data_IF_613684723267
#
_entry.id   IF_613684723267
#
_cell.length_a   1.000
_cell.length_b   1.000
_cell.length_c   1.000
_cell.angle_alpha   90.00
_cell.angle_beta   90.00
_cell.angle_gamma   90.00
#
_symmetry.space_group_name_H-M   'P 1'
#
loop_
_entity.id
_entity.type
_entity.pdbx_description
1 polymer ?
#
# COMPACT_ATOMS: atom_id res chain seq x y z
N UNK A 1 -23.02 -5.86 -10.23
CA UNK A 1 -22.28 -4.72 -10.59
C UNK A 1 -21.35 -5.02 -11.49
N UNK A 2 -21.61 -4.15 -12.75
CA UNK A 2 -20.82 -4.18 -14.21
C UNK A 2 -19.47 -4.05 -14.17
N UNK A 3 -18.47 -4.14 -14.67
CA UNK A 3 -16.93 -3.97 -14.56
C UNK A 3 -17.35 -2.35 -15.56
N UNK A 4 -16.54 -1.55 -15.20
CA UNK A 4 -15.62 -0.25 -15.79
C UNK A 4 -15.86 -0.66 -17.25
N UNK A 5 -16.45 0.20 -17.93
CA UNK A 5 -16.12 0.28 -19.67
C UNK A 5 -14.83 0.86 -19.83
N UNK A 6 -14.56 2.16 -19.35
CA UNK A 6 -13.51 2.59 -19.56
C UNK A 6 -12.33 2.85 -18.85
N UNK A 7 -11.65 3.70 -18.81
CA UNK A 7 -10.86 4.80 -17.62
C UNK A 7 -11.39 5.81 -16.73
N UNK A 8 -12.35 6.44 -17.31
CA UNK A 8 -13.80 7.64 -16.72
C UNK A 8 -14.35 6.71 -15.78
N UNK A 9 -15.32 6.06 -16.17
CA UNK A 9 -15.68 5.26 -15.70
C UNK A 9 -15.38 4.17 -14.01
N UNK A 10 -14.19 3.99 -14.72
CA UNK A 10 -13.00 3.00 -13.44
C UNK A 10 -13.00 4.15 -12.06
N UNK A 11 -12.87 5.37 -12.45
CA UNK A 11 -12.25 6.77 -11.73
C UNK A 11 -13.67 7.29 -10.99
N UNK A 12 -14.99 7.45 -11.55
CA UNK A 12 -16.54 7.74 -11.19
C UNK A 12 -16.44 7.51 -10.13
N UNK A 13 -16.80 8.55 -9.47
CA UNK A 13 -17.26 8.28 -7.36
C UNK A 13 -18.37 7.68 -8.23
N UNK A 14 -19.43 8.04 -8.53
CA UNK A 14 -20.98 6.88 -8.69
C UNK A 14 -20.78 5.60 -8.80
N UNK A 15 -20.08 5.50 -9.75
CA UNK A 15 -19.73 4.27 -9.70
C UNK A 15 -18.68 3.26 -8.75
N UNK A 16 -17.90 4.24 -8.00
CA UNK A 16 -16.96 3.64 -6.96
C UNK A 16 -18.08 3.70 -5.56
N UNK A 17 -19.02 4.13 -5.63
CA UNK A 17 -19.84 4.10 -4.45
C UNK A 17 -21.19 3.05 -4.74
N UNK A 18 -20.73 2.17 -5.69
CA UNK A 18 -21.21 0.84 -6.22
C UNK A 18 -20.08 -0.29 -5.32
N UNK A 19 -19.75 0.09 -5.06
CA UNK A 19 -18.40 -1.12 -4.27
C UNK A 19 -18.65 -0.78 -2.61
N UNK A 20 -18.56 -2.08 -1.84
CA UNK A 20 -18.89 -2.05 -0.60
C UNK A 20 -20.18 -2.14 0.18
N UNK A 21 -20.65 -1.19 0.93
CA UNK A 21 -21.90 -1.42 1.53
C UNK A 21 -22.56 -0.62 0.20
N UNK A 22 -23.90 -1.31 -0.10
CA UNK A 22 -24.85 -0.73 -1.27
C UNK A 22 -25.86 0.69 -0.12
N UNK A 23 -25.52 0.96 0.68
CA UNK A 23 -26.15 2.34 1.32
C UNK A 23 -25.23 3.66 0.63
N UNK A 24 -24.55 3.56 0.06
CA UNK A 24 -23.14 4.00 -0.33
C UNK A 24 -24.46 4.86 -2.04
N UNK A 25 -24.23 4.00 -2.56
CA UNK A 25 -25.15 4.08 -3.66
C UNK A 25 -26.13 4.78 -4.03
N UNK A 26 -27.34 3.79 -2.57
CA UNK A 26 -28.68 4.51 -2.62
C UNK A 26 -28.95 5.53 -2.49
N UNK A 27 -28.20 5.69 -1.24
CA UNK A 27 -27.91 7.34 -1.08
C UNK A 27 -27.92 8.32 -2.12
N UNK A 28 -26.89 8.34 -2.58
CA UNK A 28 -26.45 8.48 -4.19
C UNK A 28 -27.19 8.97 -5.12
N UNK A 29 -28.06 7.98 -5.15
CA UNK A 29 -29.29 7.76 -6.41
C UNK A 29 -30.32 8.51 -5.63
N UNK A 30 -30.80 8.87 -4.25
CA UNK A 30 -31.75 9.62 -3.68
C UNK A 30 -31.72 10.69 -3.48
N UNK A 31 -30.24 11.11 -3.01
CA UNK A 31 -29.99 12.36 -3.23
C UNK A 31 -30.07 13.50 -4.64
N UNK A 32 -29.43 12.21 -5.88
CA UNK A 32 -30.06 12.96 -6.52
C UNK A 32 -31.39 13.04 -7.32
N UNK A 33 -32.34 12.38 -7.03
CA UNK A 33 -34.08 12.52 -7.04
C UNK A 33 -34.62 13.39 -6.30
N UNK A 34 -33.83 14.30 -5.04
CA UNK A 34 -33.75 14.94 -4.20
C UNK A 34 -33.66 16.59 -4.77
N UNK A 35 -32.58 16.31 -6.25
CA UNK A 35 -32.37 17.42 -6.41
C UNK A 35 -30.90 17.99 -5.68
N UNK A 36 -29.57 17.34 -4.85
CA UNK A 36 -28.92 17.81 -4.72
C UNK A 36 -27.68 17.47 -6.16
N UNK A 37 -26.74 18.49 -6.16
CA UNK A 37 -26.21 18.29 -7.23
C UNK A 37 -24.80 17.29 -6.23
N UNK A 38 -24.06 16.42 -7.68
CA UNK A 38 -23.43 15.65 -7.77
C UNK A 38 -21.84 16.03 -6.73
N UNK A 39 -21.96 16.81 -6.34
CA UNK A 39 -20.74 17.80 -5.57
C UNK A 39 -21.03 17.83 -4.16
N UNK A 40 -22.33 18.17 -4.29
CA UNK A 40 -23.16 18.22 -2.50
C UNK A 40 -22.90 16.90 -2.36
N UNK A 41 -23.57 15.71 -3.06
CA UNK A 41 -23.82 14.23 -2.76
C UNK A 41 -22.46 13.63 -2.24
N UNK A 42 -21.36 13.83 -3.03
CA UNK A 42 -20.11 13.15 -2.58
C UNK A 42 -19.18 13.94 -1.34
N UNK A 43 -19.44 15.15 -1.23
CA UNK A 43 -19.30 16.09 0.13
C UNK A 43 -19.64 15.66 1.11
N UNK A 44 -21.18 15.44 1.27
CA UNK A 44 -22.03 14.62 2.21
C UNK A 44 -21.50 13.44 2.48
N UNK A 45 -21.54 12.29 1.68
CA UNK A 45 -20.89 11.19 1.61
C UNK A 45 -19.87 10.92 2.36
N UNK A 46 -18.09 11.81 1.96
CA UNK A 46 -17.78 11.78 2.33
C UNK A 46 -17.67 12.22 3.93
N UNK A 47 -18.33 13.16 4.41
CA UNK A 47 -18.71 13.93 5.66
C UNK A 47 -19.08 12.57 6.51
N UNK A 48 -20.09 11.83 5.77
CA UNK A 48 -21.10 10.81 6.86
C UNK A 48 -19.98 9.20 7.10
N UNK A 49 -19.45 9.29 5.85
CA UNK A 49 -18.13 8.39 6.08
C UNK A 49 -16.88 8.12 7.03
N UNK A 50 -16.46 9.60 7.04
CA UNK A 50 -15.86 9.79 7.82
C UNK A 50 -16.24 9.93 9.50
N UNK A 51 -17.37 10.66 9.79
CA UNK A 51 -18.15 10.59 11.23
C UNK A 51 -18.83 9.02 11.22
N UNK A 52 -19.12 8.28 10.10
CA UNK A 52 -19.11 6.68 10.57
C UNK A 52 -17.53 6.15 11.18
N UNK A 53 -16.59 6.14 10.79
CA UNK A 53 -15.13 5.96 11.14
C UNK A 53 -14.76 6.49 12.42
N UNK A 54 -15.19 7.81 12.36
CA UNK A 54 -14.53 8.57 14.09
C UNK A 54 -15.67 8.76 15.03
N UNK A 55 -17.08 8.54 14.92
CA UNK A 55 -18.18 8.68 15.67
C UNK A 55 -18.43 9.92 16.12
N UNK A 56 -17.40 10.89 16.67
CA UNK A 56 -17.41 12.16 16.79
C UNK A 56 -16.12 13.30 16.17
N UNK A 57 -16.19 13.94 16.23
CA UNK A 57 -15.49 15.25 15.41
C UNK A 57 -14.02 15.00 16.40
N UNK A 58 -12.92 14.89 15.97
CA UNK A 58 -11.79 15.14 17.33
C UNK A 58 -10.75 15.72 16.17
N UNK A 59 -9.62 16.08 17.34
CA UNK A 59 -8.41 16.85 16.96
C UNK A 59 -7.47 15.78 16.68
N UNK A 60 -6.55 16.01 15.04
CA UNK A 60 -5.22 15.16 14.74
C UNK A 60 -4.92 14.61 15.79
N UNK A 61 -4.26 15.15 16.45
CA UNK A 61 -3.52 15.08 17.78
C UNK A 61 -4.29 14.22 18.75
N UNK A 62 -5.23 13.90 19.30
CA UNK A 62 -6.38 13.71 20.24
C UNK A 62 -6.66 12.23 19.81
N UNK A 63 -6.73 11.38 19.19
CA UNK A 63 -7.47 10.62 18.31
C UNK A 63 -7.17 9.14 19.45
N UNK A 64 -8.63 8.74 19.66
CA UNK A 64 -8.34 7.61 20.43
C UNK A 64 -7.71 6.30 19.58
N UNK A 65 -7.55 5.23 20.46
CA UNK A 65 -7.12 4.13 19.88
C UNK A 65 -8.24 3.79 18.89
N UNK A 66 -9.58 3.42 19.44
CA UNK A 66 -10.30 2.97 18.08
C UNK A 66 -10.63 3.73 17.02
N UNK A 67 -10.58 5.23 17.38
CA UNK A 67 -10.79 6.40 15.96
C UNK A 67 -9.32 5.81 14.90
N UNK A 68 -8.25 6.21 15.43
CA UNK A 68 -7.06 5.49 14.91
C UNK A 68 -7.10 4.42 14.27
N UNK A 69 -7.43 3.21 14.85
CA UNK A 69 -7.20 2.20 14.17
C UNK A 69 -8.57 1.54 13.14
N UNK A 70 -9.41 2.62 13.07
CA UNK A 70 -10.62 2.88 11.89
C UNK A 70 -10.16 3.56 10.89
N UNK A 71 -9.25 4.55 11.16
CA UNK A 71 -8.79 5.29 10.08
C UNK A 71 -7.34 3.89 9.01
N UNK A 72 -6.91 3.65 10.09
CA UNK A 72 -5.69 2.59 9.03
C UNK A 72 -6.76 1.07 9.08
N UNK A 73 -7.95 0.98 9.56
CA UNK A 73 -8.57 -0.07 9.51
C UNK A 73 -8.80 -0.01 8.16
N UNK A 74 -9.70 0.55 8.12
CA UNK A 74 -10.10 1.47 6.24
C UNK A 74 -9.06 1.63 4.96
N UNK A 75 -7.92 1.93 5.66
CA UNK A 75 -6.77 1.79 4.43
C UNK A 75 -5.73 1.30 4.36
N UNK A 76 -5.11 0.37 5.37
CA UNK A 76 -4.02 -0.82 5.53
C UNK A 76 -4.34 -1.71 6.25
N UNK A 77 -5.78 -2.09 6.84
CA UNK A 77 -5.86 -2.98 7.58
C UNK A 77 -4.94 -3.82 8.01
N UNK A 78 -4.29 -3.36 9.25
CA UNK A 78 -3.99 -3.85 9.96
C UNK A 78 -4.43 -5.11 11.32
N UNK A 79 -4.09 -6.19 11.09
CA UNK A 79 -4.48 -7.21 11.74
C UNK A 79 -3.77 -7.55 13.68
N UNK A 80 -5.10 -7.02 13.94
CA UNK A 80 -5.42 -7.16 15.56
C UNK A 80 -5.84 -8.83 16.20
N UNK A 81 -4.30 -9.11 16.90
CA UNK A 81 -4.90 -10.44 17.66
C UNK A 81 -4.99 -10.13 19.52
N UNK A 82 -6.26 -11.05 19.60
CA UNK A 82 -6.50 -11.09 20.73
C UNK A 82 -7.27 -9.68 21.54
N UNK A 83 -7.19 -8.65 20.65
CA UNK A 83 -7.69 -7.11 21.25
C UNK A 83 -9.38 -7.20 20.96
N UNK A 84 -10.05 -8.22 22.01
CA UNK A 84 -11.18 -8.15 21.67
C UNK A 84 -12.26 -6.97 21.86
N UNK A 85 -11.78 -6.22 23.54
CA UNK A 85 -12.42 -4.62 23.84
C UNK A 85 -12.30 -3.90 22.83
N UNK A 86 -11.11 -3.81 22.05
CA UNK A 86 -11.18 -3.00 20.95
C UNK A 86 -11.95 -3.19 19.72
N UNK A 87 -11.32 -4.46 19.21
CA UNK A 87 -12.60 -5.26 17.77
C UNK A 87 -14.09 -4.77 18.25
N UNK A 88 -14.54 -5.38 19.64
CA UNK A 88 -15.69 -4.62 19.81
C UNK A 88 -16.18 -3.41 19.89
N UNK A 89 -15.36 -2.35 20.50
CA UNK A 89 -15.74 -0.87 19.53
C UNK A 89 -15.54 -0.27 18.36
N UNK A 90 -14.88 -1.32 17.47
CA UNK A 90 -14.54 -0.90 15.99
C UNK A 90 -15.96 -1.46 15.48
N UNK A 91 -16.51 -2.81 16.13
CA UNK A 91 -17.70 -2.93 15.39
C UNK A 91 -19.19 -2.26 15.52
N UNK A 92 -19.14 -1.69 17.53
CA UNK A 92 -20.19 -1.43 17.58
C UNK A 92 -20.03 0.54 16.80
N UNK A 93 -19.04 1.13 17.11
CA UNK A 93 -18.72 2.45 16.67
C UNK A 93 -18.47 3.22 15.16
N UNK A 94 -17.57 2.08 14.69
CA UNK A 94 -16.56 2.54 13.84
C UNK A 94 -16.38 1.55 12.33
N UNK A 95 -17.47 1.74 12.17
CA UNK A 95 -17.80 0.72 10.98
C UNK A 95 -17.06 -0.75 10.37
N UNK A 96 -16.20 -1.16 11.56
CA UNK A 96 -15.68 -2.44 11.31
C UNK A 96 -16.80 -3.67 11.54
N UNK A 97 -16.49 -4.40 10.63
CA UNK A 97 -17.11 -6.04 10.30
C UNK A 97 -17.25 -7.21 11.48
N UNK A 98 -17.38 -7.59 11.99
CA UNK A 98 -17.15 -8.78 13.14
C UNK A 98 -16.93 -9.91 11.87
N UNK A 99 -16.04 -10.62 11.68
CA UNK A 99 -15.45 -11.63 10.67
C UNK A 99 -15.65 -12.61 11.85
N UNK A 100 -15.54 -13.15 12.72
CA UNK A 100 -15.89 -14.17 13.43
C UNK A 100 -15.90 -14.26 14.48
N UNK A 101 -16.73 -14.91 15.99
CA UNK A 101 -16.35 -15.03 17.50
C UNK A 101 -15.83 -16.25 17.50
N UNK A 102 -14.59 -16.52 17.90
CA UNK A 102 -14.04 -17.62 18.57
C UNK A 102 -14.90 -18.38 19.57
N UNK A 103 -14.85 -19.97 19.44
CA UNK A 103 -15.19 -20.44 20.58
C UNK A 103 -14.18 -21.46 21.06
N UNK A 104 -13.98 -21.53 22.24
CA UNK A 104 -15.06 -20.88 23.96
C UNK A 104 -14.43 -19.89 24.08
N UNK A 105 -12.95 -19.00 23.98
CA UNK A 105 -12.94 -17.83 24.43
C UNK A 105 -13.52 -16.70 23.94
N UNK A 106 -14.76 -17.13 23.34
CA UNK A 106 -15.36 -15.48 22.97
C UNK A 106 -14.47 -14.20 22.40
N UNK A 107 -13.10 -14.59 21.45
CA UNK A 107 -12.70 -13.99 20.91
C UNK A 107 -13.01 -13.24 19.86
N UNK A 108 -13.85 -12.19 19.83
CA UNK A 108 -14.36 -11.11 18.40
C UNK A 108 -13.31 -10.65 17.67
N UNK A 109 -12.98 -11.18 16.30
CA UNK A 109 -11.72 -10.61 15.26
C UNK A 109 -13.14 -9.95 14.61
N UNK A 110 -12.50 -8.47 13.97
CA UNK A 110 -13.16 -7.44 13.05
C UNK A 110 -12.03 -7.14 12.20
N UNK A 111 -13.26 -7.00 11.25
CA UNK A 111 -11.99 -6.56 9.74
C UNK A 111 -12.77 -5.05 8.84
N UNK A 112 -12.23 -4.22 8.14
CA UNK A 112 -13.07 -3.58 7.14
C UNK A 112 -12.57 -3.96 6.03
N UNK A 113 -13.80 -4.88 5.44
CA UNK A 113 -13.84 -4.97 4.08
C UNK A 113 -13.76 -4.34 3.09
N UNK A 114 -13.63 -4.46 1.93
CA UNK A 114 -12.97 -3.38 0.71
C UNK A 114 -14.50 -2.30 0.65
N UNK A 115 -14.24 -0.84 1.45
CA UNK A 115 -15.32 -0.50 1.01
C UNK A 115 -14.48 1.16 0.38
N UNK A 116 -14.77 1.46 -0.16
CA UNK A 116 -13.66 2.53 -1.00
C UNK A 116 -14.52 3.53 -0.54
N UNK A 117 -15.79 4.34 -0.13
CA UNK A 117 -16.08 5.32 0.30
C UNK A 117 -15.47 5.46 1.83
N UNK A 118 -15.41 4.89 2.44
CA UNK A 118 -14.87 4.61 3.64
C UNK A 118 -13.45 4.98 3.92
N UNK A 119 -12.56 4.34 2.48
CA UNK A 119 -10.73 4.64 2.58
C UNK A 119 -10.68 5.77 2.21
N UNK A 120 -11.93 6.33 0.91
CA UNK A 120 -11.39 7.34 0.77
C UNK A 120 -11.78 8.94 1.49
N UNK A 121 -12.74 8.71 2.57
CA UNK A 121 -12.79 9.89 3.67
C UNK A 121 -11.53 9.87 4.88
N UNK A 122 -11.30 8.16 5.12
CA UNK A 122 -10.10 8.66 6.11
C UNK A 122 -8.51 8.38 5.21
N UNK A 123 -8.71 8.74 3.60
CA UNK A 123 -7.09 8.95 2.84
C UNK A 123 -7.08 11.03 3.24
N UNK A 124 -8.29 11.55 2.83
CA UNK A 124 -8.92 12.60 3.21
C UNK A 124 -8.22 13.23 4.16
N UNK A 125 -8.92 12.38 5.40
CA UNK A 125 -8.45 12.97 6.53
C UNK A 125 -7.16 12.82 7.06
N UNK A 126 -6.57 11.99 6.57
CA UNK A 126 -4.85 11.15 7.09
C UNK A 126 -4.02 12.00 6.15
N UNK A 127 -4.59 12.70 5.23
CA UNK A 127 -3.52 13.39 4.46
C UNK A 127 -4.18 14.93 4.52
N UNK A 128 -4.74 15.41 5.15
CA UNK A 128 -4.96 17.02 5.64
C UNK A 128 -4.32 17.55 6.62
N UNK A 129 -4.10 16.56 7.58
CA UNK A 129 -3.32 16.73 8.72
C UNK A 129 -2.16 15.54 8.83
N UNK A 130 -0.70 16.08 8.63
CA UNK A 130 0.28 15.06 9.42
C UNK A 130 -0.02 14.52 10.76
N UNK A 131 -0.51 15.04 11.60
CA UNK A 131 -0.91 15.51 13.42
C UNK A 131 -1.41 13.68 13.31
N UNK A 132 -2.50 13.61 12.64
CA UNK A 132 -3.25 12.25 11.98
C UNK A 132 -2.51 11.35 12.19
N UNK A 133 -2.05 11.61 11.14
CA UNK A 133 -1.33 9.96 10.95
C UNK A 133 -0.39 9.86 11.85
N UNK A 134 0.81 10.74 12.24
CA UNK A 134 1.23 10.32 13.24
C UNK A 134 1.23 9.74 14.65
N UNK A 135 -0.24 10.52 14.78
CA UNK A 135 -0.97 10.01 16.07
C UNK A 135 -1.25 8.08 15.78
N UNK A 136 -2.16 8.66 14.52
CA UNK A 136 -2.24 6.55 14.17
C UNK A 136 -1.11 5.55 14.52
N UNK A 137 0.04 6.40 13.90
CA UNK A 137 1.15 5.43 13.93
C UNK A 137 1.39 5.35 15.68
N UNK A 138 1.51 6.52 16.55
CA UNK A 138 1.92 6.32 17.79
C UNK A 138 0.78 5.12 18.73
N UNK A 139 -0.50 4.98 17.93
CA UNK A 139 -0.96 4.08 18.51
C UNK A 139 -1.34 2.69 18.35
N UNK A 140 -0.38 2.18 17.01
CA UNK A 140 -0.55 1.40 16.63
C UNK A 140 1.07 0.42 17.03
N UNK A 141 2.30 1.80 17.28
CA UNK A 141 3.25 1.33 17.69
C UNK A 141 2.89 0.90 19.31
N UNK A 142 1.74 1.57 20.37
CA UNK A 142 1.44 1.37 21.93
C UNK A 142 0.61 -0.44 21.40
N UNK A 143 0.20 -0.44 20.32
CA UNK A 143 -0.83 -2.00 20.28
C UNK A 143 0.30 -2.93 20.11
N UNK A 144 1.12 -2.62 19.09
CA UNK A 144 2.08 -3.66 19.06
C UNK A 144 3.32 -4.06 20.05
N UNK A 145 3.52 -2.90 20.78
CA UNK A 145 4.25 -3.41 22.45
C UNK A 145 3.61 -4.37 23.18
N UNK A 146 1.97 -4.03 23.16
CA UNK A 146 1.23 -5.41 23.93
C UNK A 146 1.03 -6.81 23.27
N UNK A 147 1.57 -7.12 22.43
CA UNK A 147 1.99 -8.25 21.39
C UNK A 147 0.63 -8.76 20.58
N UNK A 148 -0.33 -7.49 20.46
CA UNK A 148 -1.95 -7.47 19.34
C UNK A 148 -1.27 -7.59 18.20
N UNK A 149 0.10 -7.85 17.83
CA UNK A 149 0.15 -7.71 16.58
C UNK A 149 0.83 -8.83 15.97
N UNK A 150 0.89 -9.56 15.37
CA UNK A 150 1.88 -10.56 14.61
C UNK A 150 3.57 -10.09 14.58
N UNK A 151 4.36 -10.89 15.42
CA UNK A 151 6.01 -10.95 15.04
C UNK A 151 6.29 -11.06 13.40
N UNK A 152 5.89 -9.87 12.70
CA UNK A 152 6.45 -10.74 10.96
C UNK A 152 5.76 -9.17 10.74
N UNK A 153 4.39 -8.79 10.81
CA UNK A 153 3.77 -7.89 10.49
C UNK A 153 3.98 -6.44 10.24
N UNK A 154 4.59 -6.04 11.27
CA UNK A 154 5.14 -4.59 11.61
C UNK A 154 5.67 -4.04 10.24
N UNK A 155 6.84 -4.94 9.72
CA UNK A 155 7.20 -4.44 8.59
C UNK A 155 6.41 -3.97 7.39
N UNK A 156 5.69 -4.73 7.05
CA UNK A 156 4.65 -4.75 6.14
C UNK A 156 3.68 -3.80 6.59
N UNK A 157 3.52 -3.71 7.54
CA UNK A 157 2.45 -2.60 7.93
C UNK A 157 3.05 -1.28 8.01
N UNK A 158 4.29 -1.34 8.18
CA UNK A 158 4.99 0.06 8.14
C UNK A 158 5.35 0.51 6.20
N UNK A 159 5.63 -0.41 5.21
CA UNK A 159 5.59 -0.37 4.29
C UNK A 159 4.23 0.34 3.31
N UNK A 160 3.12 -0.79 3.89
CA UNK A 160 1.97 -0.43 3.85
C UNK A 160 1.74 1.03 3.92
N UNK A 161 1.83 1.73 5.16
CA UNK A 161 2.08 3.27 5.52
C UNK A 161 2.62 4.14 4.75
N UNK A 162 3.94 3.66 4.52
CA UNK A 162 5.01 4.23 3.26
C UNK A 162 4.15 4.06 1.71
N UNK A 163 3.69 3.29 1.44
CA UNK A 163 3.16 3.25 0.00
C UNK A 163 1.74 4.27 -0.10
N UNK A 164 1.28 4.13 1.24
CA UNK A 164 -0.56 4.94 1.17
C UNK A 164 0.09 6.31 1.51
N UNK A 165 1.00 6.63 1.72
CA UNK A 165 1.36 8.38 1.79
C UNK A 165 2.29 8.22 0.82
N UNK A 166 3.17 7.71 -0.10
CA UNK A 166 3.34 8.37 -1.37
C UNK A 166 2.05 8.51 -2.26
N UNK A 167 1.38 7.37 -2.31
CA UNK A 167 0.07 7.47 -3.39
C UNK A 167 -0.70 8.93 -2.62
N UNK A 168 -0.84 9.00 -1.60
CA UNK A 168 -1.72 10.76 -1.15
C UNK A 168 -1.15 11.49 -1.53
N UNK A 169 0.14 12.00 -1.60
CA UNK A 169 1.47 12.74 -2.08
C UNK A 169 1.62 12.64 -3.11
N UNK A 170 1.24 11.66 -3.99
CA UNK A 170 1.45 11.75 -5.29
C UNK A 170 0.11 12.39 -5.97
N UNK A 171 -1.05 12.02 -5.22
CA UNK A 171 -2.75 12.22 -6.02
C UNK A 171 -3.19 13.97 -5.30
N UNK A 172 -2.16 14.30 -4.24
CA UNK A 172 -2.34 15.87 -4.30
C UNK A 172 -1.50 16.52 -5.26
N UNK A 173 -0.40 16.05 -5.69
CA UNK A 173 0.58 17.02 -6.76
C UNK A 173 -0.40 16.76 -7.84
N UNK A 174 -0.95 15.41 -8.41
CA UNK A 174 -1.61 15.84 -9.83
C UNK A 174 -3.04 16.15 -9.95
N UNK A 175 -3.73 16.31 -8.73
CA UNK A 175 -5.05 16.16 -8.70
C UNK A 175 -5.53 17.48 -9.96
N UNK A 176 -6.80 16.54 -10.78
CA UNK A 176 -6.79 17.49 -11.85
C UNK A 176 -7.45 18.96 -11.01
N UNK A 177 -7.43 19.76 -12.58
CA UNK A 177 -7.93 21.20 -12.20
C UNK A 177 -9.14 21.26 -11.97
N UNK A 178 -10.31 22.01 -10.91
CA UNK A 178 -11.42 21.99 -10.80
C UNK A 178 -12.07 22.97 -11.70
N UNK A 179 -12.66 21.73 -12.48
CA UNK A 179 -13.32 22.58 -13.96
C UNK A 179 -14.36 23.16 -13.68
N UNK A 180 -14.72 24.29 -13.29
CA UNK A 180 -16.07 24.47 -13.38
C UNK A 180 -17.61 24.36 -13.74
N UNK A 181 -17.12 23.17 -14.83
CA UNK A 181 -18.45 22.03 -15.35
C UNK A 181 -17.89 20.93 -15.20
N UNK A 182 -17.63 20.02 -14.45
CA UNK A 182 -17.05 18.91 -14.24
C UNK A 182 -19.07 18.00 -14.19
N UNK A 183 -18.87 17.53 -15.81
CA UNK A 183 -19.98 16.35 -15.81
C UNK A 183 -19.67 15.25 -14.81
N UNK A 184 -20.99 14.52 -14.39
CA UNK A 184 -21.44 13.73 -13.58
C UNK A 184 -20.20 12.51 -13.60
N UNK A 185 -19.98 12.03 -14.76
CA UNK A 185 -18.96 11.09 -14.83
C UNK A 185 -17.52 11.42 -14.32
N UNK A 186 -17.38 12.55 -14.31
CA UNK A 186 -15.59 13.47 -13.61
C UNK A 186 -15.44 13.48 -12.64
N UNK A 187 -16.90 13.34 -12.13
CA UNK A 187 -16.94 14.03 -10.58
C UNK A 187 -16.22 12.38 -9.95
N UNK A 188 -14.83 12.87 -9.14
CA UNK A 188 -14.07 11.68 -8.76
C UNK A 188 -14.14 12.17 -6.74
N UNK A 189 -14.21 10.55 -5.88
CA UNK A 189 -13.87 10.59 -4.60
C UNK A 189 -13.03 11.96 -4.28
N UNK A 190 -12.56 11.97 -3.10
CA UNK A 190 -11.57 12.04 -2.21
C UNK A 190 -10.20 11.21 -2.31
N UNK A 191 -9.16 11.58 -2.82
CA UNK A 191 -8.09 10.18 -3.36
C UNK A 191 -8.55 9.29 -4.33
N UNK A 192 -10.01 9.47 -5.21
CA UNK A 192 -10.24 8.62 -5.80
C UNK A 192 -9.79 8.68 -7.09
N UNK A 193 -8.50 9.34 -7.76
CA UNK A 193 -8.41 9.39 -8.93
C UNK A 193 -6.55 8.51 -9.04
N UNK A 194 -6.64 7.88 -10.47
CA UNK A 194 -5.32 7.21 -10.66
C UNK A 194 -4.38 8.07 -10.86
N UNK A 195 -2.94 7.76 -10.66
CA UNK A 195 -1.89 8.89 -11.17
C UNK A 195 -1.14 8.07 -11.90
N UNK A 196 -0.48 8.38 -13.09
CA UNK A 196 0.40 7.65 -13.91
C UNK A 196 2.16 7.02 -12.71
N UNK A 197 2.50 6.30 -13.30
CA UNK A 197 3.89 5.78 -12.85
C UNK A 197 4.65 6.30 -12.50
N UNK A 198 4.94 6.74 -13.49
CA UNK A 198 5.88 7.52 -13.27
C UNK A 198 6.01 8.90 -12.17
N UNK A 199 4.81 10.08 -11.38
CA UNK A 199 4.33 10.19 -10.89
C UNK A 199 4.89 9.52 -9.46
N UNK A 200 4.35 8.81 -9.19
CA UNK A 200 4.10 7.68 -7.81
C UNK A 200 5.48 7.78 -7.91
N UNK A 201 6.57 7.02 -8.56
CA UNK A 201 7.88 6.96 -8.17
C UNK A 201 8.73 7.80 -8.20
N UNK A 202 8.24 9.10 -8.64
CA UNK A 202 8.83 10.38 -8.49
C UNK A 202 8.64 10.99 -6.84
N UNK A 203 7.61 10.75 -6.67
CA UNK A 203 7.21 10.58 -5.42
C UNK A 203 8.06 10.26 -4.15
N UNK A 204 7.79 8.46 -4.42
CA UNK A 204 8.44 7.84 -3.28
C UNK A 204 10.21 8.02 -3.44
N UNK A 205 10.54 8.07 -4.83
CA UNK A 205 12.46 7.65 -4.79
C UNK A 205 12.99 9.73 -4.41
N UNK A 206 12.04 10.52 -4.93
CA UNK A 206 12.75 11.81 -5.33
C UNK A 206 12.99 12.21 -6.32
N UNK A 207 13.54 11.03 -7.01
CA UNK A 207 14.20 11.06 -8.55
C UNK A 207 13.30 11.89 -9.49
N UNK A 208 14.07 12.24 -10.77
CA UNK A 208 12.97 13.06 -11.90
C UNK A 208 13.00 11.36 -12.84
N UNK A 209 12.05 11.78 -13.61
CA UNK A 209 11.79 11.06 -14.97
C UNK A 209 13.07 10.04 -15.20
N UNK A 210 13.90 10.68 -15.91
CA UNK A 210 14.64 11.02 -16.39
C UNK A 210 16.24 9.91 -15.63
N UNK A 211 16.30 10.07 -14.21
CA UNK A 211 16.83 9.99 -13.28
C UNK A 211 16.65 8.54 -13.06
N UNK A 212 15.36 7.51 -13.09
CA UNK A 212 15.01 6.76 -12.51
C UNK A 212 15.69 5.66 -13.35
N UNK A 213 16.52 5.23 -12.42
CA UNK A 213 17.38 3.60 -12.74
C UNK A 213 16.87 2.65 -12.08
N UNK A 214 16.30 1.98 -12.97
CA UNK A 214 15.05 0.85 -12.63
C UNK A 214 15.77 -0.54 -13.27
N UNK A 215 17.26 -0.86 -12.85
CA UNK A 215 17.74 -1.96 -12.90
C UNK A 215 17.98 -2.24 -14.44
N UNK A 216 17.78 -3.15 -14.79
CA UNK A 216 18.56 -4.38 -15.51
C UNK A 216 17.41 -4.44 -17.21
N UNK A 217 16.12 -3.29 -16.74
CA UNK A 217 15.20 -3.57 -17.35
C UNK A 217 15.87 -2.88 -19.10
N UNK A 218 15.00 -3.40 -20.15
CA UNK A 218 15.49 -3.17 -21.73
C UNK A 218 14.74 -1.78 -21.71
N UNK A 219 15.33 -1.16 -22.70
CA UNK A 219 14.71 0.77 -22.92
C UNK A 219 13.20 0.86 -23.07
N UNK A 220 12.83 -0.36 -23.89
CA UNK A 220 11.38 -0.66 -24.77
C UNK A 220 10.20 -0.89 -23.51
N UNK A 221 10.89 -2.16 -22.38
CA UNK A 221 9.80 -2.20 -21.67
C UNK A 221 9.96 -1.31 -20.63
N UNK A 222 11.15 -0.10 -20.10
CA UNK A 222 11.33 0.90 -19.61
C UNK A 222 10.34 2.11 -20.02
N UNK A 223 10.36 2.03 -21.25
CA UNK A 223 9.12 3.38 -21.93
C UNK A 223 8.02 3.01 -21.47
N UNK A 224 7.92 1.62 -22.38
CA UNK A 224 6.62 1.48 -21.63
C UNK A 224 5.84 1.49 -20.56
N UNK A 225 6.55 0.87 -19.62
CA UNK A 225 6.03 1.04 -18.04
C UNK A 225 6.08 2.70 -17.55
N UNK A 226 6.85 3.46 -17.99
CA UNK A 226 6.62 4.61 -17.59
C UNK A 226 6.22 5.92 -18.13
N UNK A 227 5.66 5.28 -19.63
CA UNK A 227 4.96 5.97 -20.59
C UNK A 227 3.46 5.45 -19.89
N UNK A 228 3.13 4.70 -20.18
CA UNK A 228 1.73 3.74 -20.24
C UNK A 228 1.10 3.54 -18.78
N UNK A 229 2.04 2.81 -17.72
CA UNK A 229 1.71 2.92 -16.52
C UNK A 229 0.87 3.44 -15.68
N UNK A 230 -0.34 3.08 -15.37
CA UNK A 230 -1.47 3.86 -14.82
C UNK A 230 -1.38 3.00 -13.20
N UNK A 231 -1.10 3.65 -11.78
CA UNK A 231 -2.03 3.02 -10.59
C UNK A 231 -2.75 3.89 -10.31
N UNK A 232 -4.13 2.77 -9.84
CA UNK A 232 -5.18 3.79 -9.20
C UNK A 232 -5.52 2.72 -8.09
N UNK A 233 -5.38 2.86 -6.75
CA UNK A 233 -6.08 2.18 -5.18
C UNK A 233 -5.79 3.39 -4.27
N UNK A 234 -6.66 3.43 -3.45
CA UNK A 234 -6.83 4.15 -2.15
C UNK A 234 -6.65 3.61 -0.94
N UNK A 235 -6.80 2.08 -0.89
CA UNK A 235 -6.65 1.42 0.29
C UNK A 235 -6.26 -0.34 0.60
N UNK A 236 -5.39 -1.18 0.89
CA UNK A 236 -5.20 -2.14 1.12
C UNK A 236 -6.09 -3.47 1.62
N UNK A 237 -6.17 -4.21 0.96
CA UNK A 237 -7.11 -5.23 1.27
C UNK A 237 -5.98 -7.02 1.72
N UNK A 238 -6.50 -7.80 2.34
CA UNK A 238 -5.76 -9.14 2.75
C UNK A 238 -6.25 -10.05 1.63
N UNK A 239 -5.89 -10.94 1.03
CA UNK A 239 -5.96 -12.09 0.03
C UNK A 239 -5.23 -13.33 0.41
N UNK A 240 -6.18 -14.24 0.22
CA UNK A 240 -6.02 -16.06 0.76
C UNK A 240 -5.65 -16.43 -0.54
N UNK A 241 -5.19 -16.26 -1.36
CA UNK A 241 -5.07 -16.70 -3.11
C UNK A 241 -4.36 -15.62 -3.59
N UNK A 242 -3.36 -16.63 -4.94
CA UNK A 242 -2.48 -15.86 -5.34
C UNK A 242 -3.08 -15.36 -6.45
N UNK A 243 -3.18 -13.67 -6.85
CA UNK A 243 -3.93 -13.10 -8.15
C UNK A 243 -3.15 -13.72 -9.21
N UNK A 244 -4.08 -13.81 -10.25
CA UNK A 244 -3.82 -13.79 -11.46
C UNK A 244 -4.01 -12.35 -12.22
N UNK A 245 -4.09 -12.20 -13.61
CA UNK A 245 -4.29 -10.93 -14.26
C UNK A 245 -5.86 -10.15 -14.32
N UNK A 246 -6.93 -11.17 -14.46
CA UNK A 246 -8.10 -11.03 -14.45
C UNK A 246 -8.37 -10.80 -12.81
N UNK A 247 -7.67 -11.15 -11.37
CA UNK A 247 -7.45 -11.17 -10.26
C UNK A 247 -7.55 -9.67 -9.99
N UNK A 248 -6.44 -9.33 -10.72
CA UNK A 248 -5.72 -7.98 -10.61
C UNK A 248 -6.48 -6.65 -11.23
N UNK A 249 -6.90 -6.84 -12.25
CA UNK A 249 -8.13 -5.98 -13.09
C UNK A 249 -9.14 -6.11 -12.48
N UNK A 250 -9.65 -6.98 -11.45
CA UNK A 250 -10.85 -7.31 -10.75
C UNK A 250 -10.23 -6.12 -9.26
N UNK A 251 -9.22 -6.02 -8.87
CA UNK A 251 -8.73 -5.39 -7.71
C UNK A 251 -8.64 -3.87 -8.53
N UNK A 252 -8.16 -3.57 -9.41
CA UNK A 252 -8.19 -2.15 -9.73
C UNK A 252 -9.50 -1.91 -10.21
N UNK A 253 -10.71 -2.85 -11.03
CA UNK A 253 -12.04 -2.15 -10.59
C UNK A 253 -12.78 -1.17 -9.47
N UNK A 254 -11.98 -2.14 -8.15
CA UNK A 254 -12.50 -1.70 -6.80
C UNK A 254 -11.50 -0.53 -6.10
N UNK A 255 -10.13 -0.05 -6.91
CA UNK A 255 -9.22 0.68 -6.53
C UNK A 255 -8.63 0.69 -5.50
N UNK A 256 -8.17 -0.74 -5.61
CA UNK A 256 -7.38 -1.38 -4.22
C UNK A 256 -5.96 -2.46 -4.50
N UNK A 257 -5.07 -1.55 -3.51
CA UNK A 257 -3.54 -2.67 -3.21
C UNK A 257 -4.18 -4.26 -2.43
N UNK A 258 -3.31 -5.20 -2.63
CA UNK A 258 -3.09 -5.90 -1.98
C UNK A 258 -2.15 -6.43 -0.72
N UNK A 259 -2.17 -6.63 0.11
CA UNK A 259 -1.36 -7.83 0.99
C UNK A 259 -1.78 -9.27 0.94
N UNK A 260 -0.53 -9.94 0.66
CA UNK A 260 -1.11 -10.96 -0.03
C UNK A 260 -0.97 -12.37 1.32
N UNK A 261 -1.44 -13.51 0.69
CA UNK A 261 -1.56 -14.46 1.55
C UNK A 261 -0.50 -14.65 3.01
N UNK A 262 -0.46 -15.17 3.96
CA UNK A 262 0.92 -15.93 4.78
C UNK A 262 1.27 -16.82 3.78
N UNK A 263 2.96 -16.57 3.97
CA UNK A 263 3.55 -17.68 3.06
C UNK A 263 3.66 -17.68 1.25
N UNK A 264 3.19 -16.00 1.28
CA UNK A 264 3.01 -16.04 -0.33
C UNK A 264 4.53 -15.91 -0.85
N UNK A 265 4.79 -16.93 -2.07
CA UNK A 265 6.03 -16.77 -2.51
C UNK A 265 6.71 -15.13 -2.98
N UNK A 266 7.84 -14.84 -2.77
CA UNK A 266 8.51 -13.68 -3.31
C UNK A 266 7.65 -12.15 -3.17
N UNK A 267 6.37 -12.54 -2.90
CA UNK A 267 5.49 -11.00 -2.25
C UNK A 267 5.05 -10.84 -1.68
N UNK A 268 5.07 -9.77 -0.51
CA UNK A 268 4.59 -9.74 0.49
C UNK A 268 3.17 -8.60 0.22
N UNK A 269 3.12 -8.07 -0.92
CA UNK A 269 2.14 -7.12 -0.93
C UNK A 269 2.23 -6.61 -2.81
N UNK A 270 1.39 -6.43 -3.13
CA UNK A 270 0.87 -6.13 -4.41
C UNK A 270 0.18 -5.30 -4.98
N UNK A 271 0.24 -4.38 -6.38
CA UNK A 271 -0.86 -3.28 -6.49
C UNK A 271 -0.62 -3.35 -8.56
N UNK A 272 -1.85 -3.60 -9.00
CA UNK A 272 -2.04 -3.48 -10.11
C UNK A 272 -1.29 -2.01 -11.09
N UNK A 273 -0.71 -2.35 -12.04
CA UNK A 273 -0.41 -1.60 -12.66
C UNK A 273 -1.23 -1.76 -14.35
N UNK A 274 -1.39 -0.95 -14.49
CA UNK A 274 -2.42 -0.52 -15.80
C UNK A 274 -1.55 -0.01 -16.92
N UNK A 275 -1.34 -0.91 -18.64
CA UNK A 275 -0.31 -0.03 -19.39
C UNK A 275 -1.58 0.26 -20.50
N UNK A 276 -2.15 1.91 -19.88
CA UNK A 276 -3.16 2.36 -20.77
C UNK A 276 -2.17 3.03 -22.32
N UNK A 277 -2.90 3.00 -23.32
CA UNK A 277 -2.90 3.28 -24.31
C UNK A 277 -4.23 4.86 -24.65
N UNK A 278 -5.00 4.41 -24.47
CA UNK A 278 -6.29 5.27 -24.40
C UNK A 278 -7.48 5.70 -23.20
N UNK A 279 -7.53 6.64 -22.52
CA UNK A 279 -8.88 6.81 -21.65
C UNK A 279 -9.96 5.87 -21.56
N UNK A 280 -10.43 6.29 -23.35
CA UNK A 280 -11.90 5.81 -23.59
C UNK A 280 -11.53 3.95 -24.48
N UNK A 281 -10.42 3.81 -24.49
CA UNK A 281 -10.43 2.22 -24.83
C UNK A 281 -10.81 1.49 -23.62
N UNK A 282 -11.59 0.44 -23.90
CA UNK A 282 -12.31 -0.55 -23.02
C UNK A 282 -10.96 -1.47 -22.49
N UNK A 283 -11.33 -1.76 -20.94
CA UNK A 283 -10.25 -2.32 -19.83
C UNK A 283 -10.02 -3.93 -20.34
N UNK A 284 -8.91 -4.05 -20.61
CA UNK A 284 -8.49 -5.60 -21.25
C UNK A 284 -7.66 -6.27 -20.06
N UNK A 285 -7.68 -6.92 -19.78
CA UNK A 285 -6.42 -7.89 -18.89
C UNK A 285 -5.42 -8.30 -19.93
N UNK A 286 -5.42 -7.90 -20.94
CA UNK A 286 -3.99 -7.79 -21.77
C UNK A 286 -2.78 -6.55 -21.72
N UNK A 287 -3.71 -5.62 -20.88
CA UNK A 287 -2.61 -4.18 -20.22
C UNK A 287 -2.81 -4.63 -18.86
N UNK A 288 -3.01 -5.46 -18.36
CA UNK A 288 -2.28 -5.59 -16.50
C UNK A 288 -1.27 -6.13 -16.47
N UNK A 289 -0.66 -5.59 -15.41
CA UNK A 289 0.82 -6.01 -14.91
C UNK A 289 0.85 -5.38 -13.62
N UNK A 290 1.86 -5.67 -12.86
CA UNK A 290 1.82 -5.51 -11.41
C UNK A 290 3.01 -4.67 -10.85
N UNK A 291 3.02 -4.24 -10.07
CA UNK A 291 4.47 -4.13 -9.18
C UNK A 291 4.01 -4.55 -7.28
N UNK A 292 5.16 -5.22 -7.78
CA UNK A 292 5.67 -6.76 -6.66
C UNK A 292 6.49 -6.14 -5.12
N UNK A 293 5.98 -5.81 -4.00
CA UNK A 293 6.77 -5.33 -2.93
C UNK A 293 7.31 -6.75 -2.38
N UNK A 294 8.83 -6.82 -1.92
CA UNK A 294 8.97 -7.40 -0.43
C UNK A 294 9.69 -6.61 0.20
N UNK A 295 9.26 -6.94 1.51
CA UNK A 295 9.83 -6.30 2.34
C UNK A 295 10.78 -7.12 3.75
N UNK A 296 11.68 -6.67 4.03
CA UNK A 296 12.68 -7.57 5.21
C UNK A 296 13.02 -6.37 6.34
N UNK A 297 12.58 -7.06 7.66
CA UNK A 297 12.90 -6.24 8.56
C UNK A 297 13.70 -6.83 9.50
N UNK A 298 14.58 -7.95 9.01
CA UNK A 298 15.09 -8.70 10.02
C UNK A 298 16.67 -8.11 9.91
N UNK A 299 17.68 -8.39 11.27
CA UNK A 299 19.11 -8.14 11.38
C UNK A 299 19.98 -8.63 10.65
N UNK A 300 19.20 -9.75 9.88
CA UNK A 300 20.60 -10.38 9.00
C UNK A 300 20.70 -9.92 7.42
N UNK A 301 22.10 -9.82 7.17
CA UNK A 301 22.73 -9.30 5.76
C UNK A 301 21.65 -10.51 4.61
N UNK A 302 20.56 -9.69 4.12
CA UNK A 302 19.66 -10.64 3.44
C UNK A 302 20.74 -10.42 2.15
N UNK A 303 21.14 -11.89 1.66
CA UNK A 303 22.06 -12.09 0.18
C UNK A 303 20.77 -11.87 -0.50
N UNK A 304 20.59 -10.38 -1.01
CA UNK A 304 19.33 -9.67 -2.03
C UNK A 304 19.68 -10.59 -3.36
N UNK A 305 20.78 -10.64 -3.65
CA UNK A 305 21.46 -11.26 -4.86
C UNK A 305 20.69 -12.53 -5.41
N UNK A 306 20.88 -13.37 -3.96
CA UNK A 306 20.51 -14.51 -4.24
C UNK A 306 18.56 -14.90 -3.76
N UNK A 307 18.37 -13.81 -3.42
CA UNK A 307 16.72 -13.83 -3.24
C UNK A 307 15.84 -13.04 -4.50
N UNK A 308 16.93 -12.42 -4.79
CA UNK A 308 16.48 -11.31 -6.13
C UNK A 308 15.87 -12.25 -7.48
N UNK A 309 16.37 -13.16 -8.08
CA UNK A 309 16.16 -13.98 -9.10
C UNK A 309 14.69 -14.45 -8.60
N UNK A 310 14.42 -14.91 -7.60
CA UNK A 310 12.79 -15.25 -7.02
C UNK A 310 11.61 -14.51 -7.53
N UNK A 311 12.37 -13.24 -7.41
CA UNK A 311 10.90 -11.94 -7.59
C UNK A 311 10.26 -12.05 -8.88
N UNK A 312 9.72 -12.91 -9.00
CA UNK A 312 9.13 -12.97 -10.84
C UNK A 312 7.93 -13.63 -10.60
N UNK A 313 6.83 -13.02 -11.51
CA UNK A 313 5.69 -13.83 -11.70
C UNK A 313 5.78 -14.98 -11.49
N UNK A 314 6.73 -16.11 -12.40
CA UNK A 314 6.66 -17.34 -12.13
C UNK A 314 6.49 -18.00 -11.15
N UNK A 315 8.05 -17.50 -10.18
CA UNK A 315 8.06 -17.96 -8.88
C UNK A 315 6.76 -17.47 -7.68
N UNK A 316 6.53 -16.11 -7.95
CA UNK A 316 5.18 -16.13 -7.17
C UNK A 316 3.83 -16.75 -7.49
N UNK A 317 3.89 -17.47 -8.27
CA UNK A 317 2.61 -18.58 -9.15
C UNK A 317 2.10 -17.71 -9.74
N UNK A 318 2.32 -16.45 -10.00
CA UNK A 318 1.05 -15.49 -10.61
C UNK A 318 0.79 -16.00 -12.23
N UNK A 319 -0.44 -16.48 -12.43
CA UNK A 319 -0.85 -16.12 -13.66
C UNK A 319 -1.43 -15.01 -14.10
N UNK A 320 -0.34 -14.66 -15.46
CA UNK A 320 -0.24 -13.65 -16.09
C UNK A 320 -0.76 -13.98 -17.94
N UNK A 321 -2.05 -12.91 -18.30
CA UNK A 321 -2.21 -13.15 -19.93
C UNK A 321 -1.07 -12.88 -20.65
N UNK A 322 -0.46 -11.55 -20.70
CA UNK A 322 0.27 -10.99 -21.10
C UNK A 322 1.78 -11.09 -20.52
N UNK A 323 2.96 -10.65 -21.23
CA UNK A 323 4.42 -11.01 -21.02
C UNK A 323 4.26 -9.27 -20.93
N UNK A 324 3.63 -8.76 -19.68
CA UNK A 324 4.49 -7.35 -19.73
C UNK A 324 5.66 -7.08 -18.94
N UNK A 325 6.05 -5.77 -19.13
CA UNK A 325 7.04 -5.27 -17.89
C UNK A 325 6.84 -5.04 -16.40
N UNK A 326 7.04 -5.17 -15.38
CA UNK A 326 6.16 -5.40 -14.27
C UNK A 326 7.71 -4.74 -13.07
N UNK A 327 6.86 -4.48 -12.48
CA UNK A 327 7.83 -3.72 -11.39
C UNK A 327 8.47 -4.55 -9.86
N UNK A 328 9.32 -4.22 -8.93
CA UNK A 328 9.68 -5.00 -8.03
C UNK A 328 10.37 -4.12 -7.29
N UNK A 329 9.87 -3.59 -5.75
CA UNK A 329 10.18 -2.83 -4.74
C UNK A 329 10.73 -3.68 -4.08
N UNK A 330 11.58 -3.43 -3.43
CA UNK A 330 12.01 -4.04 -2.09
C UNK A 330 12.60 -3.36 -0.95
N UNK A 331 12.05 -3.57 0.34
CA UNK A 331 12.08 -2.65 1.27
C UNK A 331 12.99 -3.20 2.45
N UNK A 332 14.29 -2.53 2.73
CA UNK A 332 14.82 -2.95 3.94
C UNK A 332 14.76 -1.73 4.62
N UNK A 333 14.06 -1.78 5.69
CA UNK A 333 13.17 -0.34 6.35
C UNK A 333 14.34 -0.55 7.88
N UNK A 334 14.90 -1.43 8.36
CA UNK A 334 16.11 -1.15 9.07
C UNK A 334 17.63 -1.08 8.26
N UNK A 335 18.35 -0.17 7.77
CA UNK A 335 20.06 -0.45 7.27
C UNK A 335 20.27 -0.59 8.02
N UNK A 336 20.77 -1.80 7.98
CA UNK A 336 22.52 -3.19 8.52
C UNK A 336 23.36 -3.35 7.87
N UNK A 337 23.26 -2.57 6.99
CA UNK A 337 24.06 -2.94 5.86
C UNK A 337 25.56 -2.09 6.66
N UNK A 338 26.82 -3.10 6.48
CA UNK A 338 28.32 -2.61 6.66
C UNK A 338 28.62 -1.46 6.12
N UNK A 339 29.17 -0.17 7.35
CA UNK A 339 29.41 1.58 6.53
C UNK A 339 31.45 0.53 6.04
N UNK A 340 31.21 0.75 4.54
CA UNK A 340 32.31 0.48 4.25
C UNK A 340 33.57 0.73 4.83
N UNK A 341 34.80 -0.07 5.52
CA UNK A 341 35.79 -0.40 5.94
C UNK A 341 36.99 0.58 5.11
N UNK A 342 37.43 1.49 5.75
CA UNK A 342 39.04 1.89 5.39
C UNK A 342 39.80 1.13 4.30
N UNK A 343 39.93 1.35 2.77
CA UNK A 343 40.71 1.21 2.23
C UNK A 343 42.44 1.11 3.13
N UNK A 344 42.88 0.39 3.75
CA UNK A 344 44.93 0.23 3.78
C UNK A 344 45.42 1.16 2.95
N UNK A 345 45.89 1.98 3.17
CA UNK A 345 47.16 2.78 2.05
C UNK A 345 47.84 2.04 1.71
N UNK A 346 48.08 1.32 0.18
CA UNK A 346 48.96 0.65 -0.38
C UNK A 346 50.29 1.47 0.52
N UNK A 347 51.20 1.06 0.95
CA UNK A 347 52.55 1.10 0.56
C UNK A 347 53.01 1.72 -0.19
N UNK A 348 53.57 2.76 -0.66
CA UNK A 348 53.98 3.77 -1.58
C UNK A 348 55.49 3.80 -0.75
N UNK A 349 56.65 3.21 -1.06
CA UNK A 349 57.59 3.79 -1.64
C UNK A 349 58.43 4.61 -0.89
N UNK A 350 58.46 5.95 0.08
CA UNK A 350 58.71 7.02 0.10
C UNK A 350 60.10 6.97 -0.43
N UNK A 351 60.01 8.22 -1.29
CA UNK A 351 61.01 9.14 -0.96
C UNK A 351 60.43 11.20 -0.97
N UNK A 352 61.12 11.07 0.32
CA UNK A 352 60.65 12.40 0.78
C UNK A 352 59.66 13.46 -0.11
N UNK A 353 58.99 13.70 0.94
CA UNK A 353 57.91 14.96 1.14
C UNK A 353 57.09 15.47 1.80
N UNK A 354 56.12 16.17 2.11
CA UNK A 354 55.62 16.62 2.87
C UNK A 354 53.93 15.57 2.42
N UNK A 355 53.62 14.76 3.15
CA UNK A 355 52.14 14.18 3.05
C UNK A 355 51.63 15.04 3.90
N UNK A 356 50.33 15.78 2.83
CA UNK A 356 49.30 16.45 3.35
C UNK A 356 48.20 14.80 3.32
N UNK A 357 47.74 14.70 4.53
CA UNK A 357 46.39 13.48 5.01
C UNK A 357 45.49 14.28 4.57
N UNK A 358 44.56 14.94 3.37
CA UNK A 358 43.51 14.68 3.35
C UNK A 358 42.51 13.45 3.90
N UNK A 359 41.93 13.67 4.74
CA UNK A 359 40.76 13.02 5.62
C UNK A 359 39.75 12.88 4.79
N UNK A 360 39.81 11.68 3.54
CA UNK A 360 38.51 11.61 2.63
C UNK A 360 37.27 11.32 3.83
N UNK A 361 36.14 11.80 3.44
CA UNK A 361 35.01 11.44 4.80
C UNK A 361 34.57 10.00 4.00
N UNK A 362 33.87 9.06 4.83
CA UNK A 362 33.64 7.66 4.25
C UNK A 362 31.94 8.34 3.84
N UNK A 363 32.27 7.95 2.04
CA UNK A 363 31.04 8.35 1.14
C UNK A 363 29.76 7.09 1.91
N UNK A 364 28.50 7.58 2.08
CA UNK A 364 27.64 7.10 2.47
C UNK A 364 27.02 6.03 1.60
N UNK A 365 26.46 4.78 1.96
CA UNK A 365 26.10 3.95 0.92
C UNK A 365 24.65 4.12 0.24
N UNK A 366 24.43 3.96 -1.07
CA UNK A 366 22.86 4.54 -1.75
C UNK A 366 21.92 4.15 -0.80
N UNK A 367 21.17 5.20 -0.51
CA UNK A 367 20.01 4.35 0.49
C UNK A 367 18.82 3.95 -1.10
N UNK A 368 19.18 4.12 -2.17
CA UNK A 368 18.33 3.65 -3.00
C UNK A 368 18.92 2.96 -4.32
N UNK A 369 18.78 2.08 -4.32
CA UNK A 369 20.03 1.21 -5.24
C UNK A 369 18.81 0.40 -6.48
N UNK A 370 19.19 -0.19 -7.57
CA UNK A 370 18.54 -1.10 -7.94
C UNK A 370 18.49 -2.59 -7.53
N UNK A 371 18.00 -3.47 -7.68
CA UNK A 371 17.73 -4.89 -6.92
C UNK A 371 19.01 -5.61 -8.27
N UNK A 372 19.97 -6.47 -7.69
CA UNK A 372 20.81 -6.93 -8.67
C UNK A 372 19.99 -8.21 -9.25
N UNK A 373 20.20 -9.00 -10.90
CA UNK A 373 19.67 -10.23 -11.18
C UNK A 373 19.79 -11.15 -10.83
N UNK A 374 20.90 -11.31 -9.82
CA UNK A 374 21.43 -13.07 -9.21
C UNK A 374 21.56 -13.91 -10.54
N UNK A 375 20.66 -14.91 -10.43
CA UNK A 375 20.61 -16.30 -11.54
C UNK A 375 19.11 -16.00 -12.39
N UNK A 376 18.65 -14.52 -13.19
CA UNK A 376 17.38 -14.28 -13.75
C UNK A 376 17.72 -14.60 -14.89
N UNK A 377 16.86 -14.98 -15.54
CA UNK A 377 17.37 -15.10 -17.28
C UNK A 377 17.17 -14.18 -17.53
N UNK A 378 17.93 -14.04 -18.79
CA UNK A 378 18.01 -12.21 -19.68
C UNK A 378 16.59 -11.71 -19.96
N UNK A 379 15.77 -12.90 -20.57
CA UNK A 379 14.39 -12.27 -21.10
C UNK A 379 13.60 -11.56 -19.60
N UNK A 380 13.80 -12.33 -18.54
CA UNK A 380 12.93 -11.93 -17.14
C UNK A 380 13.92 -10.68 -16.74
N UNK A 381 15.35 -10.32 -16.94
CA UNK A 381 15.88 -9.51 -16.39
C UNK A 381 15.55 -8.41 -17.27
N UNK A 382 15.14 -8.17 -18.64
CA UNK A 382 14.67 -7.35 -19.50
C UNK A 382 13.58 -6.90 -19.51
N UNK A 383 12.68 -7.45 -18.04
CA UNK A 383 11.23 -7.39 -18.34
C UNK A 383 10.66 -6.73 -16.91
N UNK A 384 11.95 -6.53 -15.94
CA UNK A 384 11.61 -6.75 -14.43
C UNK A 384 12.15 -5.04 -14.41
N UNK A 385 12.05 -3.84 -14.00
CA UNK A 385 11.85 -2.80 -13.57
C UNK A 385 12.12 -3.07 -12.08
N UNK A 386 13.45 -2.38 -11.63
CA UNK A 386 13.62 -2.95 -9.82
C UNK A 386 14.41 -1.57 -9.17
N UNK A 387 13.80 -1.51 -7.47
CA UNK A 387 14.56 -0.60 -7.11
C UNK A 387 14.53 -1.12 -5.58
N UNK A 388 15.54 -0.95 -5.23
CA UNK A 388 15.90 -1.51 -3.69
C UNK A 388 15.85 -0.06 -2.56
N UNK A 389 15.12 0.04 -1.69
CA UNK A 389 15.10 0.89 -0.65
C UNK A 389 15.87 0.54 0.96
N UNK A 390 17.02 1.35 1.18
CA UNK A 390 17.47 1.16 2.45
C UNK A 390 17.15 2.15 3.95
N UNK A 391 16.69 1.63 4.62
CA UNK A 391 16.77 2.38 5.52
C UNK A 391 15.33 3.63 5.55
N UNK A 392 14.74 4.26 6.46
CA UNK A 392 13.47 4.70 6.40
C UNK A 392 13.75 6.61 5.58
N UNK A 393 15.36 6.79 5.79
CA UNK A 393 15.85 7.72 5.19
C UNK A 393 15.96 7.95 3.20
N UNK A 394 16.18 6.28 3.15
CA UNK A 394 15.31 6.30 1.37
C UNK A 394 14.16 6.97 1.07
N UNK A 395 13.05 7.79 1.55
CA UNK A 395 12.03 7.97 1.64
C UNK A 395 12.12 9.14 1.56
N UNK A 396 12.43 10.52 0.76
CA UNK A 396 12.73 12.21 0.90
C UNK A 396 11.06 12.28 1.20
N UNK A 397 9.88 12.32 0.95
CA UNK A 397 9.04 12.49 0.86
C UNK A 397 8.11 12.29 2.52
N UNK A 398 8.87 11.59 3.40
CA UNK A 398 8.61 11.26 4.73
C UNK A 398 9.18 12.51 5.25
N UNK A 399 8.51 13.51 6.42
CA UNK A 399 8.90 14.27 7.04
C UNK A 399 9.73 13.31 8.29
N UNK A 400 10.33 14.13 9.29
CA UNK A 400 11.21 13.74 10.13
C UNK A 400 10.72 13.51 11.53
N UNK A 401 8.95 14.26 11.48
CA UNK A 401 8.44 13.50 12.65
C UNK A 401 8.03 11.96 12.05
N UNK A 402 7.43 12.01 10.79
CA UNK A 402 6.88 10.95 10.33
C UNK A 402 7.97 9.78 10.62
N UNK A 403 9.07 9.73 9.84
CA UNK A 403 10.33 9.20 10.19
C UNK A 403 10.47 8.69 11.70
N UNK A 404 10.79 9.50 12.98
CA UNK A 404 10.59 9.29 13.87
C UNK A 404 10.07 8.42 14.35
N UNK A 405 8.86 8.07 13.93
CA UNK A 405 7.57 7.51 14.74
C UNK A 405 7.03 6.18 13.54
N UNK A 406 7.44 6.29 12.44
CA UNK A 406 7.80 5.23 12.07
C UNK A 406 9.15 4.00 12.48
N UNK A 407 10.21 4.85 12.83
CA UNK A 407 10.88 4.14 13.67
C UNK A 407 10.63 3.65 15.11
N UNK A 408 9.92 4.23 16.05
CA UNK A 408 9.45 3.73 17.06
C UNK A 408 8.61 2.65 16.68
N UNK A 409 8.16 2.25 15.83
CA UNK A 409 6.89 1.14 15.80
C UNK A 409 7.76 -0.05 14.92
N UNK A 410 8.60 0.41 14.18
CA UNK A 410 9.64 -0.45 13.77
C UNK A 410 10.49 -1.08 14.97
N UNK A 411 10.86 -0.41 15.79
CA UNK A 411 11.89 -0.74 17.04
C UNK A 411 10.70 -1.29 18.69
N UNK A 412 9.49 -0.99 18.28
CA UNK A 412 8.36 -1.39 19.27
C UNK A 412 8.19 -3.18 19.32
N UNK A 413 9.34 -3.72 19.46
CA UNK A 413 9.27 -5.58 20.05
C UNK A 413 8.59 -5.50 21.25
N UNK A 414 7.61 -6.59 20.94
CA UNK A 414 7.18 -6.79 22.13
C UNK A 414 8.17 -7.57 23.36
N UNK A 415 7.71 -7.55 24.39
CA UNK A 415 8.80 -7.94 25.26
C UNK A 415 8.79 -9.27 25.15
N UNK A 416 9.98 -10.21 25.97
CA UNK A 416 10.01 -11.56 25.07
C UNK A 416 9.08 -12.32 25.79
N UNK A 417 7.53 -12.73 25.79
CA UNK A 417 6.90 -13.61 26.22
C UNK A 417 6.93 -15.09 25.02
N UNK A 418 7.35 -15.73 25.90
CA UNK A 418 7.46 -17.04 25.26
C UNK A 418 6.09 -17.67 24.75
N UNK A 419 6.06 -17.55 23.02
CA UNK A 419 4.94 -18.03 22.23
C UNK A 419 4.84 -19.71 22.97
N UNK A 420 4.13 -20.76 22.49
CA UNK A 420 4.07 -22.44 22.52
C UNK A 420 4.57 -22.56 21.46
N UNK A 421 5.69 -23.41 21.78
CA UNK A 421 6.42 -24.08 20.63
C UNK A 421 5.00 -24.55 19.52
N UNK A 422 4.12 -24.77 19.35
CA UNK A 422 2.90 -25.12 18.60
C UNK A 422 2.41 -24.36 18.04
N UNK A 423 2.94 -23.76 16.57
CA UNK A 423 1.75 -23.54 15.64
C UNK A 423 -0.05 -23.48 15.45
N UNK A 424 0.25 -25.00 15.87
CA UNK A 424 -0.55 -25.86 15.11
C UNK A 424 -2.18 -24.97 16.34
N UNK A 425 -1.46 -24.80 17.13
CA UNK A 425 -2.41 -24.41 18.40
C UNK A 425 -3.27 -22.55 17.63
N UNK A 426 -2.41 -21.88 17.16
CA UNK A 426 -2.45 -20.77 16.35
C UNK A 426 -3.01 -20.85 14.99
N UNK A 427 -3.34 -21.72 14.30
CA UNK A 427 -4.85 -22.01 12.73
C UNK A 427 -5.65 -21.34 13.89
N UNK A 428 -6.19 -19.94 13.59
CA UNK A 428 -7.36 -19.35 13.07
C UNK A 428 -7.59 -20.49 11.95
N UNK A 429 -8.53 -21.06 11.78
CA UNK A 429 -8.93 -21.39 10.39
C UNK A 429 -9.00 -20.67 9.62
N UNK A 430 -8.74 -20.56 8.64
CA UNK A 430 -9.15 -19.16 7.60
C UNK A 430 -10.23 -19.57 7.34
N UNK A 431 -11.27 -18.46 7.79
CA UNK A 431 -12.60 -18.67 7.64
C UNK A 431 -12.97 -17.70 6.25
N UNK A 432 -13.61 -18.19 5.15
CA UNK A 432 -13.26 -17.99 4.15
C UNK A 432 -13.73 -16.17 3.81
N UNK A 433 -12.76 -15.27 3.41
CA UNK A 433 -12.92 -14.13 3.76
C UNK A 433 -13.80 -13.48 2.50
N UNK A 434 -15.16 -13.57 2.78
CA UNK A 434 -15.92 -13.18 1.56
C UNK A 434 -15.86 -11.44 2.08
N UNK A 435 -15.23 -11.04 1.47
CA UNK A 435 -15.25 -9.61 1.12
C UNK A 435 -16.62 -9.51 0.56
N UNK A 436 -17.79 -8.85 0.82
CA UNK A 436 -18.90 -9.22 0.33
C UNK A 436 -18.85 -8.86 -1.53
N UNK A 437 -18.88 -10.42 -2.01
CA UNK A 437 -19.17 -9.91 -3.38
C UNK A 437 -20.55 -9.53 -3.93
N UNK A 438 -20.57 -8.27 -3.57
CA UNK A 438 -22.26 -7.98 -4.71
C UNK A 438 -23.37 -8.33 -4.32
N UNK A 439 -24.35 -7.46 -3.49
CA UNK A 439 -26.01 -8.09 -4.01
C UNK A 439 -25.95 -7.69 -4.78
N UNK A 440 -26.52 -8.50 -5.77
CA UNK A 440 -27.28 -8.13 -7.10
C UNK A 440 -28.72 -8.21 -6.33
N UNK A 441 -29.44 -7.03 -6.74
CA UNK A 441 -31.09 -6.90 -6.48
C UNK A 441 -31.52 -7.61 -7.75
N UNK A 442 -31.34 -8.46 -7.89
CA UNK A 442 -32.07 -9.24 -8.71
C UNK A 442 -33.66 -9.40 -8.43
N UNK A 443 -34.78 -9.10 -8.71
CA UNK A 443 -36.02 -8.39 -9.28
C UNK A 443 -36.49 -9.60 -8.02
N UNK A 444 -37.17 -9.75 -6.70
CA UNK A 444 -38.37 -9.96 -6.42
C UNK A 444 -39.24 -10.21 -7.25
N UNK A 445 -40.05 -11.28 -7.19
CA UNK A 445 -40.97 -11.59 -8.31
C UNK A 445 -42.42 -10.51 -7.85
#
# INVERSE_FOLDING_TARGET
MDPPADWHQLQSAFRLLSYGSPFWRVYADEGKETGLTDRDIIKGLSEHALQKLLSTDCKPDTLTNAQAMALLGSTIQPRLNRASDLEAKLVSSHASTCMNISTPQLILTSQYPSQFTLSSAANQYLASDEASLIRCIQVLASINRQSLIGPGDVGELVSRIILLRAMQKTMQKTQPAADTETHSENIMMPFGHSVRLVDFLQTLTGWNKNDLKLGSIDKENQEELLTRGQVFWNHFISIDHTPTSAGLLRKLYRGLAVHCKPNQASFDQLFTIYLQSSPTEALDERNVTFCGIQVKNLKQNDNIKEQASKWTPKDAKMKLQGRNPYLVLYFCLNDFRPKKPRLHPKKLKSTSSATSITLETPTPLPKITHIPDGKLSKEEARRRASLAFYGLDAFPFLSEKLVAVLKELLDSDPPVLQLPENPSELDCEYVYGASPEVFSLDKAD
#
